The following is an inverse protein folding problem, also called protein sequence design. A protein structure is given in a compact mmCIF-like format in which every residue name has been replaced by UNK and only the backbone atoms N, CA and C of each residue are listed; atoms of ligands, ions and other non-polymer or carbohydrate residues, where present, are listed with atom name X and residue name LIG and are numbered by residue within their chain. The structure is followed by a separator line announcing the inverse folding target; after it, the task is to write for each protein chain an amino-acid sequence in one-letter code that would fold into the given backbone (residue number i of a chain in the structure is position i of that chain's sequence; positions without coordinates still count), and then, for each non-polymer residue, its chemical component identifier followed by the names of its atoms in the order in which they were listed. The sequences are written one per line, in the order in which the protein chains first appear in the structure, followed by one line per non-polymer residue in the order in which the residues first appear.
data_IF_352053451412
#
_entry.id   IF_352053451412
#
_cell.length_a   1.000
_cell.length_b   1.000
_cell.length_c   1.000
_cell.angle_alpha   90.00
_cell.angle_beta   90.00
_cell.angle_gamma   90.00
#
_symmetry.space_group_name_H-M   'P 1'
#
loop_
_entity.id
_entity.type
_entity.pdbx_description
1 polymer ?
#
# COMPACT_ATOMS: atom_id res chain seq x y z
N UNK A 1 -6.05 3.18 9.92
CA UNK A 1 -4.70 2.63 10.29
C UNK A 1 -3.91 3.95 9.68
N UNK A 2 -2.43 4.30 9.89
CA UNK A 2 -1.86 5.31 9.24
C UNK A 2 -0.65 4.54 9.08
N UNK A 3 0.64 4.87 8.24
CA UNK A 3 2.16 4.22 8.27
C UNK A 3 2.65 5.21 7.62
N UNK A 4 3.58 5.09 7.98
CA UNK A 4 4.93 6.01 7.90
C UNK A 4 6.69 4.58 8.18
N UNK A 5 7.35 5.50 6.80
CA UNK A 5 8.51 4.16 6.92
C UNK A 5 9.68 5.32 6.33
N UNK A 6 10.90 4.18 6.85
CA UNK A 6 12.16 5.24 7.00
C UNK A 6 13.29 3.89 6.40
N UNK A 7 14.23 4.32 5.16
CA UNK A 7 15.14 3.50 4.45
C UNK A 7 16.74 4.17 5.07
N UNK A 8 17.45 3.33 5.58
CA UNK A 8 18.39 3.77 6.05
C UNK A 8 19.70 2.86 5.24
N UNK A 9 20.18 3.63 4.50
CA UNK A 9 21.39 3.42 3.63
C UNK A 9 22.66 2.63 4.63
N UNK A 10 23.26 1.23 4.56
CA UNK A 10 24.15 0.91 5.19
C UNK A 10 24.92 -0.07 4.44
N UNK A 11 25.85 -0.90 4.43
CA UNK A 11 26.77 -1.89 4.35
C UNK A 11 26.17 -3.27 5.55
N UNK A 12 25.38 -3.21 6.62
CA UNK A 12 25.25 -4.06 7.44
C UNK A 12 23.48 -4.18 8.06
N UNK A 13 22.75 -3.76 6.72
CA UNK A 13 20.91 -3.79 7.47
C UNK A 13 20.64 -5.78 8.17
N UNK A 14 21.27 -6.44 7.65
CA UNK A 14 20.86 -7.59 8.59
C UNK A 14 21.67 -8.20 9.87
N UNK A 15 22.81 -7.47 9.80
CA UNK A 15 23.28 -6.60 11.70
C UNK A 15 22.12 -6.40 12.27
N UNK A 16 21.49 -4.92 11.52
CA UNK A 16 20.75 -4.31 12.58
C UNK A 16 19.01 -4.62 12.97
N UNK A 17 19.14 -5.50 11.32
CA UNK A 17 17.78 -6.82 11.60
C UNK A 17 18.05 -7.54 13.41
N UNK A 18 19.10 -8.23 13.20
CA UNK A 18 19.40 -8.92 14.02
C UNK A 18 19.19 -8.68 15.44
N UNK A 19 20.15 -7.57 15.61
CA UNK A 19 20.26 -6.57 16.84
C UNK A 19 18.51 -5.87 17.28
N UNK A 20 17.88 -5.59 16.58
CA UNK A 20 16.54 -4.91 16.69
C UNK A 20 15.63 -6.04 17.25
N UNK A 21 15.64 -6.68 16.26
CA UNK A 21 14.61 -7.99 16.91
C UNK A 21 14.88 -8.85 17.88
N UNK A 22 16.25 -9.09 18.18
CA UNK A 22 16.67 -9.52 19.10
C UNK A 22 16.42 -8.82 20.62
N UNK A 23 16.72 -7.47 20.52
CA UNK A 23 17.26 -6.70 21.91
C UNK A 23 14.86 -6.90 22.24
N UNK A 24 14.46 -5.84 21.04
CA UNK A 24 12.88 -5.96 21.21
C UNK A 24 12.03 -7.16 22.13
N UNK A 25 12.74 -8.41 21.28
CA UNK A 25 11.89 -10.04 22.10
C UNK A 25 12.09 -9.86 23.82
N UNK A 26 12.96 -9.13 24.25
CA UNK A 26 12.96 -9.05 25.26
C UNK A 26 11.70 -8.36 26.22
N UNK A 27 11.38 -7.21 25.56
CA UNK A 27 10.24 -6.56 26.01
C UNK A 27 9.17 -6.71 25.43
N UNK A 28 8.73 -6.92 24.02
CA UNK A 28 7.49 -7.38 23.38
C UNK A 28 7.54 -8.13 22.06
N UNK A 29 6.79 -8.74 21.74
CA UNK A 29 6.75 -9.91 20.72
C UNK A 29 7.50 -9.47 19.51
N UNK A 30 8.58 -10.21 18.80
CA UNK A 30 8.80 -10.14 18.04
C UNK A 30 9.40 -11.39 17.49
N UNK A 31 9.80 -11.26 15.98
CA UNK A 31 10.12 -12.47 15.03
C UNK A 31 10.84 -11.88 14.03
N UNK A 32 11.70 -12.64 13.29
CA UNK A 32 12.88 -13.11 12.95
C UNK A 32 12.47 -14.20 11.55
N UNK A 33 12.14 -13.41 10.59
CA UNK A 33 12.07 -14.86 9.10
C UNK A 33 12.84 -14.22 8.09
N UNK A 34 14.01 -14.40 8.05
CA UNK A 34 15.18 -14.92 6.79
C UNK A 34 15.57 -12.81 6.80
N UNK A 35 14.86 -12.40 6.16
CA UNK A 35 15.32 -11.40 5.75
C UNK A 35 14.34 -9.68 6.12
N UNK A 36 13.46 -10.52 6.81
CA UNK A 36 12.30 -9.72 7.46
C UNK A 36 12.00 -9.54 9.25
N UNK A 37 12.09 -8.77 9.75
CA UNK A 37 11.43 -8.86 11.56
C UNK A 37 10.50 -8.00 11.44
N UNK A 38 9.85 -8.51 12.68
CA UNK A 38 8.48 -7.77 12.93
C UNK A 38 8.53 -7.82 13.62
N UNK A 39 7.75 -6.40 14.89
CA UNK A 39 7.95 -5.89 16.03
C UNK A 39 6.36 -5.73 16.38
N UNK A 40 5.93 -6.26 17.42
CA UNK A 40 4.48 -5.36 17.85
C UNK A 40 4.19 -4.34 19.33
N UNK A 41 4.24 -4.05 19.37
CA UNK A 41 3.87 -2.82 20.25
C UNK A 41 2.57 -2.73 20.74
N UNK A 42 1.99 -2.48 21.82
CA UNK A 42 0.70 -2.50 22.50
C UNK A 42 -0.04 -0.74 21.37
N UNK A 43 1.37 0.10 21.14
CA UNK A 43 0.08 1.41 20.71
C UNK A 43 0.41 1.24 18.52
N UNK A 44 1.48 -0.01 18.00
CA UNK A 44 1.30 -0.10 16.89
C UNK A 44 2.52 -1.10 16.52
N UNK A 45 2.90 -1.57 15.02
CA UNK A 45 3.73 -2.27 14.79
C UNK A 45 4.93 -2.18 13.73
N UNK A 46 6.07 -2.57 13.99
CA UNK A 46 6.71 -1.84 13.00
C UNK A 46 7.36 -3.58 11.90
N UNK A 47 7.48 -3.27 10.82
CA UNK A 47 8.22 -4.63 10.17
C UNK A 47 9.32 -3.57 9.50
N UNK A 48 10.92 -4.40 9.68
CA UNK A 48 12.09 -4.29 9.56
C UNK A 48 12.32 -5.55 7.72
N UNK A 49 13.35 -4.60 6.99
CA UNK A 49 13.30 -5.00 5.81
C UNK A 49 14.97 -4.79 5.25
N UNK A 50 15.93 -6.10 5.71
CA UNK A 50 17.09 -5.97 5.35
C UNK A 50 17.58 -6.53 3.81
N UNK A 51 18.10 -5.55 3.19
CA UNK A 51 18.50 -5.62 1.65
C UNK A 51 20.04 -5.91 1.39
N UNK A 52 20.69 -5.53 0.43
CA UNK A 52 21.93 -5.35 0.61
C UNK A 52 22.76 -4.54 0.49
N UNK A 53 21.94 -3.58 0.17
CA UNK A 53 22.93 -1.99 0.55
C UNK A 53 21.35 -0.82 1.40
N UNK A 54 20.21 -1.45 2.08
CA UNK A 54 19.09 -1.01 2.68
C UNK A 54 18.89 -1.74 3.73
N UNK A 55 18.26 -0.98 4.51
CA UNK A 55 17.58 -1.55 5.94
C UNK A 55 16.29 -1.01 5.75
N UNK A 56 15.41 -1.04 5.39
CA UNK A 56 13.73 -0.42 5.49
C UNK A 56 13.26 -0.65 6.77
N UNK A 57 12.57 -0.05 7.61
CA UNK A 57 11.29 0.14 8.15
C UNK A 57 10.17 0.71 8.11
N UNK A 58 8.93 0.21 8.13
CA UNK A 58 7.62 0.12 8.38
C UNK A 58 6.99 0.24 9.52
N UNK A 59 6.55 1.31 9.50
CA UNK A 59 5.47 1.48 10.93
C UNK A 59 4.03 1.16 10.95
N UNK A 60 3.38 0.99 11.10
CA UNK A 60 2.01 1.27 11.37
C UNK A 60 1.29 1.23 12.52
N UNK A 61 0.11 2.01 12.29
CA UNK A 61 -0.63 2.22 13.97
C UNK A 61 -1.94 2.99 13.75
N UNK A 62 -3.03 3.14 14.67
CA UNK A 62 -4.01 3.73 14.56
C UNK A 62 -4.15 5.19 14.47
N UNK A 63 -3.15 5.81 15.37
CA UNK A 63 -3.24 7.18 15.40
C UNK A 63 -1.66 7.73 15.21
N UNK A 64 -1.86 9.50 14.44
CA UNK A 64 -0.35 9.49 14.22
C UNK A 64 0.60 10.02 15.36
N UNK A 65 0.20 10.13 16.40
CA UNK A 65 1.12 9.52 17.73
C UNK A 65 1.27 9.33 18.34
N UNK A 66 0.76 7.42 18.17
CA UNK A 66 1.27 6.10 17.64
C UNK A 66 1.82 5.57 16.67
N UNK A 67 1.99 6.31 15.77
CA UNK A 67 3.04 6.08 14.74
C UNK A 67 4.33 6.86 15.28
N UNK A 68 4.13 8.08 15.50
CA UNK A 68 5.33 9.04 16.36
C UNK A 68 6.11 8.24 17.07
N UNK A 69 5.37 7.79 18.06
CA UNK A 69 6.40 6.98 19.13
C UNK A 69 6.60 5.49 19.10
N UNK A 70 6.04 4.41 18.05
CA UNK A 70 6.80 3.61 17.32
C UNK A 70 8.21 3.82 16.48
N UNK A 71 7.82 4.80 15.83
CA UNK A 71 8.80 5.21 14.52
C UNK A 71 10.07 6.05 15.67
N UNK A 72 10.02 7.05 16.72
CA UNK A 72 10.38 6.96 17.53
C UNK A 72 11.48 5.91 18.28
N UNK A 73 10.83 5.02 19.03
CA UNK A 73 11.23 3.88 19.81
C UNK A 73 12.04 3.01 18.78
N UNK A 74 12.19 2.57 17.49
CA UNK A 74 12.59 2.30 16.64
C UNK A 74 13.88 2.77 16.19
N UNK A 75 13.94 4.33 15.97
CA UNK A 75 15.25 5.23 15.55
C UNK A 75 16.08 4.77 16.85
N UNK A 76 15.70 5.57 17.99
CA UNK A 76 16.54 5.27 19.47
C UNK A 76 17.22 3.97 19.22
N UNK A 77 16.52 2.84 19.19
CA UNK A 77 17.18 1.61 19.30
C UNK A 77 18.38 1.70 18.29
N UNK A 78 17.83 1.29 17.16
CA UNK A 78 18.81 1.10 15.52
C UNK A 78 20.27 2.32 16.06
N UNK A 79 19.76 3.56 16.28
CA UNK A 79 20.71 4.24 16.58
C UNK A 79 22.08 4.11 17.78
N UNK A 80 21.49 3.92 18.86
CA UNK A 80 22.15 2.86 20.23
C UNK A 80 23.05 1.61 19.48
N UNK A 81 22.52 1.12 18.66
CA UNK A 81 23.31 -0.38 17.83
C UNK A 81 24.47 0.29 16.56
N UNK A 82 24.03 1.25 16.43
CA UNK A 82 25.14 2.02 15.32
C UNK A 82 25.55 2.82 15.77
N UNK A 83 26.81 3.05 16.91
CA UNK A 83 27.34 3.97 17.35
C UNK A 83 28.72 4.18 16.84
N UNK A 84 29.11 3.63 16.02
CA UNK A 84 30.19 3.39 14.90
C UNK A 84 29.83 3.92 13.48
N UNK A 85 28.42 3.67 13.49
CA UNK A 85 28.18 4.29 11.81
C UNK A 85 27.20 5.80 12.14
N UNK A 86 27.52 6.50 11.09
CA UNK A 86 26.73 7.81 10.51
C UNK A 86 25.31 7.44 10.31
N UNK A 87 24.68 6.50 10.80
CA UNK A 87 23.19 6.46 9.58
C UNK A 87 21.99 7.96 10.07
N UNK A 88 21.37 8.32 9.23
CA UNK A 88 20.48 8.66 8.76
C UNK A 88 19.01 8.00 9.05
N UNK A 89 18.05 8.34 9.68
CA UNK A 89 16.93 7.69 10.14
C UNK A 89 15.45 8.91 9.49
N UNK A 90 15.24 8.85 8.41
CA UNK A 90 14.37 10.11 8.02
C UNK A 90 12.73 9.38 7.55
N UNK A 91 11.96 9.61 8.45
CA UNK A 91 10.47 9.08 8.80
C UNK A 91 9.79 9.63 7.49
N UNK A 92 8.91 8.98 6.81
CA UNK A 92 8.29 9.53 5.63
C UNK A 92 6.92 8.83 5.71
N UNK A 93 5.95 9.59 5.13
CA UNK A 93 4.62 8.99 4.85
C UNK A 93 4.89 7.67 3.69
N UNK A 94 4.53 6.76 4.07
CA UNK A 94 4.57 5.25 2.93
C UNK A 94 3.50 5.47 1.59
N UNK A 95 2.14 6.35 1.74
CA UNK A 95 1.29 6.71 0.95
C UNK A 95 1.34 8.22 0.84
N UNK A 96 1.45 8.78 -0.75
CA UNK A 96 0.95 10.29 -0.40
C UNK A 96 0.55 10.05 -2.10
N UNK A 97 0.18 11.51 -2.50
CA UNK A 97 -0.82 11.82 -3.53
C UNK A 97 0.09 11.20 -4.82
N UNK A 98 0.07 11.31 -5.98
CA UNK A 98 0.81 11.04 -7.05
C UNK A 98 0.97 12.39 -7.47
N UNK A 99 2.38 12.40 -7.89
CA UNK A 99 2.79 14.11 -8.90
C UNK A 99 3.23 13.35 -10.25
N UNK A 100 3.12 14.61 -11.13
CA UNK A 100 3.48 14.01 -12.50
C UNK A 100 4.27 13.60 -12.78
N UNK A 101 5.77 13.81 -11.73
CA UNK A 101 7.32 13.66 -11.97
C UNK A 101 6.74 11.56 -11.61
N UNK A 102 5.66 11.60 -10.94
CA UNK A 102 5.74 9.67 -10.94
C UNK A 102 5.33 9.20 -12.15
N UNK A 103 5.01 9.84 -13.48
CA UNK A 103 4.47 9.17 -14.69
C UNK A 103 5.32 7.79 -14.94
N UNK A 104 7.02 8.23 -15.23
CA UNK A 104 7.42 6.95 -15.52
C UNK A 104 7.91 6.11 -14.52
N UNK A 105 8.16 6.10 -13.14
CA UNK A 105 7.91 4.98 -12.33
C UNK A 105 6.65 4.42 -12.25
N UNK A 106 5.55 4.92 -12.56
CA UNK A 106 4.27 4.36 -12.33
C UNK A 106 3.69 3.70 -13.80
N UNK A 107 4.27 3.87 -14.69
CA UNK A 107 4.71 3.40 -16.39
C UNK A 107 5.27 1.98 -16.14
N UNK A 108 6.23 1.81 -15.64
CA UNK A 108 7.08 0.58 -15.22
C UNK A 108 6.33 0.13 -14.21
N UNK A 109 6.20 0.35 -13.01
CA UNK A 109 5.20 -0.82 -12.34
C UNK A 109 3.90 -1.05 -13.04
N UNK A 110 3.01 -0.88 -13.46
CA UNK A 110 1.79 -1.22 -14.19
C UNK A 110 2.03 -1.99 -15.33
N UNK A 111 3.64 -2.10 -16.10
CA UNK A 111 3.87 -3.19 -16.42
C UNK A 111 4.65 -3.86 -16.16
N UNK A 112 5.47 -4.23 -15.04
CA UNK A 112 5.64 -5.59 -14.23
C UNK A 112 5.07 -5.84 -13.44
N UNK A 113 3.64 -5.30 -12.62
CA UNK A 113 3.17 -5.96 -12.05
C UNK A 113 1.74 -7.07 -12.57
N UNK A 114 1.60 -7.22 -14.14
CA UNK A 114 0.31 -7.42 -15.05
C UNK A 114 0.49 -8.77 -14.70
N UNK A 115 -0.30 -9.73 -14.66
CA UNK A 115 -0.36 -11.30 -14.69
C UNK A 115 -1.70 -11.56 -15.44
N UNK A 116 -2.08 -12.73 -15.66
CA UNK A 116 -3.40 -13.07 -16.44
C UNK A 116 -4.26 -13.35 -15.43
N UNK A 117 -4.17 -13.73 -14.31
CA UNK A 117 -5.05 -13.64 -13.02
C UNK A 117 -5.47 -12.72 -12.67
N UNK A 118 -4.28 -11.98 -13.20
CA UNK A 118 -4.99 -10.20 -12.06
C UNK A 118 -5.16 -8.94 -13.13
N UNK A 119 -5.19 -9.60 -14.15
CA UNK A 119 -5.45 -8.49 -15.36
C UNK A 119 -5.68 -8.43 -16.81
N UNK A 120 -6.47 -7.46 -17.40
CA UNK A 120 -6.77 -7.78 -18.47
C UNK A 120 -5.12 -7.14 -19.00
N UNK A 121 -5.53 -8.16 -20.64
CA UNK A 121 -4.37 -8.35 -21.80
C UNK A 121 -4.10 -6.55 -22.40
N UNK A 122 -5.29 -5.76 -22.76
CA UNK A 122 -5.18 -4.94 -23.59
C UNK A 122 -4.22 -3.37 -22.83
N UNK A 123 -4.31 -3.21 -21.41
CA UNK A 123 -3.86 -2.44 -20.85
C UNK A 123 -2.09 -2.81 -20.98
N UNK A 124 -1.57 -3.97 -21.56
CA UNK A 124 -0.08 -4.14 -21.49
C UNK A 124 0.69 -3.27 -23.12
N UNK A 125 -0.66 -2.87 -23.84
CA UNK A 125 -0.01 -2.32 -25.11
C UNK A 125 1.23 -1.64 -25.33
N UNK A 126 2.49 -1.82 -25.81
CA UNK A 126 3.49 -1.64 -25.63
C UNK A 126 3.73 -0.23 -26.27
N UNK A 127 3.08 0.05 -26.88
CA UNK A 127 2.90 1.57 -27.54
C UNK A 127 2.74 2.72 -26.47
N UNK A 128 2.45 2.14 -25.03
CA UNK A 128 2.19 3.02 -23.68
C UNK A 128 3.27 3.86 -23.68
N UNK A 129 3.55 5.11 -23.86
CA UNK A 129 4.64 6.35 -23.38
C UNK A 129 4.72 6.63 -22.29
N UNK A 130 3.28 6.52 -21.68
CA UNK A 130 3.14 7.42 -20.56
C UNK A 130 2.05 6.87 -20.19
N UNK A 131 1.85 6.72 -18.15
CA UNK A 131 1.01 6.44 -17.32
C UNK A 131 -0.07 7.10 -17.50
N UNK A 132 -0.32 8.39 -17.25
CA UNK A 132 -0.87 9.23 -17.14
C UNK A 132 -1.70 9.54 -18.45
N UNK A 133 -2.83 10.24 -18.50
CA UNK A 133 -3.60 10.59 -19.54
C UNK A 133 -5.22 11.57 -19.28
N UNK A 134 -5.61 12.31 -19.99
CA UNK A 134 -6.93 12.66 -19.86
C UNK A 134 -7.79 11.72 -18.95
N UNK A 135 -7.58 10.37 -18.59
CA UNK A 135 -8.61 9.79 -17.80
C UNK A 135 -7.72 9.45 -16.69
N UNK A 136 -6.41 9.26 -16.56
CA UNK A 136 -5.82 9.05 -15.64
C UNK A 136 -4.70 10.19 -14.96
N UNK A 137 -5.35 10.90 -14.38
CA UNK A 137 -4.76 12.27 -13.85
C UNK A 137 -3.84 12.31 -12.46
N UNK A 138 -2.78 12.60 -12.18
CA UNK A 138 -2.42 12.46 -10.77
C UNK A 138 -3.02 12.75 -9.84
N UNK A 139 -4.09 13.79 -9.67
CA UNK A 139 -4.63 14.01 -8.51
C UNK A 139 -5.64 12.47 -8.16
N UNK A 140 -5.96 11.69 -9.26
CA UNK A 140 -6.74 10.71 -8.73
C UNK A 140 -5.81 9.83 -8.37
N UNK A 141 -4.66 9.80 -8.26
CA UNK A 141 -3.54 8.38 -7.77
C UNK A 141 -3.28 8.20 -6.43
N UNK A 142 -3.13 7.67 -5.70
CA UNK A 142 -1.64 7.49 -4.22
C UNK A 142 -0.85 6.80 -4.84
N UNK A 143 0.38 6.93 -4.40
CA UNK A 143 1.22 6.01 -4.75
C UNK A 143 1.81 5.45 -3.25
N UNK A 144 2.50 4.84 -3.26
CA UNK A 144 3.35 4.28 -1.91
C UNK A 144 5.02 3.54 -2.44
N UNK A 145 5.76 4.67 -1.41
CA UNK A 145 7.10 5.28 -1.88
C UNK A 145 7.72 4.55 -0.99
N UNK A 146 9.02 3.76 -0.93
CA UNK A 146 9.54 2.73 -0.29
C UNK A 146 11.30 3.79 -0.31
N UNK A 147 11.69 4.28 0.56
CA UNK A 147 13.22 5.20 -0.25
C UNK A 147 13.16 5.57 -1.61
N UNK A 148 12.35 6.51 -1.76
CA UNK A 148 11.86 7.41 -2.67
C UNK A 148 11.70 6.38 -3.88
N UNK A 149 11.48 5.17 -3.97
CA UNK A 149 10.97 4.25 -4.83
C UNK A 149 9.36 4.04 -5.20
N UNK A 150 8.88 4.21 -6.06
CA UNK A 150 7.54 3.69 -6.37
C UNK A 150 7.16 2.32 -6.05
N UNK A 151 6.88 1.71 -5.19
CA UNK A 151 6.75 0.47 -5.17
C UNK A 151 5.07 -0.20 -5.08
N UNK A 152 4.00 1.15 -5.12
CA UNK A 152 3.38 0.58 -5.27
C UNK A 152 1.93 1.84 -5.82
N UNK A 153 0.82 1.79 -6.21
CA UNK A 153 -0.42 2.61 -6.73
C UNK A 153 -1.68 2.20 -6.49
N UNK A 154 -2.66 2.89 -6.13
CA UNK A 154 -4.13 2.99 -6.51
C UNK A 154 -4.24 4.37 -7.00
N UNK A 155 -5.91 4.34 -7.50
CA UNK A 155 -6.79 5.26 -7.84
C UNK A 155 -7.86 5.27 -7.43
N UNK A 156 -8.36 6.35 -6.87
CA UNK A 156 -10.05 6.49 -6.67
C UNK A 156 -10.90 7.27 -7.56
N UNK A 157 -11.68 6.97 -8.40
CA UNK A 157 -12.96 7.75 -9.25
C UNK A 157 -14.61 7.65 -8.84
N UNK A 158 -15.25 8.85 -9.34
CA UNK A 158 -16.23 8.98 -9.38
C UNK A 158 -17.32 7.90 -10.01
N UNK A 159 -17.83 6.80 -9.44
CA UNK A 159 -18.46 6.27 -10.34
C UNK A 159 -19.39 5.93 -11.09
N UNK A 160 -20.26 7.48 -11.18
CA UNK A 160 -21.03 7.62 -12.06
C UNK A 160 -21.22 9.73 -11.84
N UNK A 161 -21.71 10.00 -12.93
CA UNK A 161 -21.37 11.75 -12.95
C UNK A 161 -22.90 12.58 -12.28
N UNK A 162 -23.59 11.32 -12.23
CA UNK A 162 -25.10 11.84 -11.51
C UNK A 162 -24.79 12.79 -10.14
N UNK A 163 -25.55 13.37 -9.71
CA UNK A 163 -25.57 13.89 -8.09
C UNK A 163 -26.12 12.37 -7.72
N UNK A 164 -27.28 11.91 -7.60
CA UNK A 164 -27.64 10.63 -6.52
C UNK A 164 -26.52 10.12 -6.11
N UNK A 165 -25.44 9.53 -7.25
CA UNK A 165 -24.53 8.85 -7.00
C UNK A 165 -23.38 9.48 -6.51
N UNK A 166 -23.50 10.78 -6.01
CA UNK A 166 -22.21 11.23 -6.06
C UNK A 166 -21.50 11.27 -4.52
N UNK A 167 -22.01 10.12 -3.77
CA UNK A 167 -21.22 9.61 -2.83
C UNK A 167 -20.52 8.41 -2.66
N UNK A 168 -20.40 7.66 -4.08
CA UNK A 168 -19.72 6.16 -4.47
C UNK A 168 -19.30 6.48 -5.39
N UNK A 169 -17.46 5.94 -4.57
CA UNK A 169 -16.27 6.15 -5.32
C UNK A 169 -15.76 4.96 -5.86
N UNK A 170 -15.12 4.69 -6.88
CA UNK A 170 -14.65 3.54 -7.27
C UNK A 170 -12.87 3.03 -6.97
N UNK A 171 -12.47 1.74 -6.86
CA UNK A 171 -11.03 1.59 -6.69
C UNK A 171 -10.71 1.09 -7.91
N UNK A 172 -10.11 1.48 -8.28
CA UNK A 172 -8.98 1.27 -9.49
C UNK A 172 -7.47 0.71 -9.75
N UNK A 173 -6.79 0.00 -10.14
CA UNK A 173 -5.37 0.12 -10.16
C UNK A 173 -4.60 -0.20 -8.82
N UNK A 174 -5.35 -1.17 -8.08
CA UNK A 174 -4.38 -1.14 -6.81
C UNK A 174 -3.26 -2.37 -7.33
N UNK A 175 -1.95 -1.76 -7.46
CA UNK A 175 -0.91 -2.58 -7.49
C UNK A 175 0.39 -2.34 -6.90
N UNK A 176 1.12 -3.82 -6.54
CA UNK A 176 2.06 -3.60 -5.59
C UNK A 176 3.01 -4.03 -6.20
N UNK A 177 4.60 -3.92 -6.38
CA UNK A 177 5.59 -4.44 -7.09
C UNK A 177 5.76 -5.56 -6.77
N UNK A 178 6.44 -6.62 -6.98
CA UNK A 178 6.42 -7.96 -6.89
C UNK A 178 7.45 -8.21 -5.58
N UNK A 179 8.46 -7.28 -5.42
CA UNK A 179 9.64 -7.20 -4.53
C UNK A 179 9.00 -6.80 -2.97
N UNK A 180 8.16 -6.04 -3.36
CA UNK A 180 7.44 -5.13 -1.69
C UNK A 180 6.18 -6.06 -1.94
N UNK A 181 5.60 -6.92 -2.27
CA UNK A 181 4.35 -7.39 -1.84
C UNK A 181 4.94 -8.04 -0.49
N UNK A 182 3.86 -8.65 0.19
CA UNK A 182 4.08 -8.84 1.80
C UNK A 182 4.69 -8.27 3.24
N UNK A 183 4.55 -6.94 2.30
CA UNK A 183 4.69 -5.80 3.57
C UNK A 183 3.78 -5.11 3.23
N UNK A 184 2.77 -5.68 3.85
CA UNK A 184 1.12 -4.26 3.98
C UNK A 184 1.08 -3.32 3.17
N UNK A 185 2.26 -3.07 2.10
CA UNK A 185 1.55 -1.77 1.04
C UNK A 185 0.19 -1.97 0.29
N UNK A 186 -0.45 -2.88 -0.12
CA UNK A 186 -1.19 -2.97 -0.76
C UNK A 186 -2.90 -2.49 0.64
N UNK A 187 -2.63 -3.19 1.71
CA UNK A 187 -3.03 -2.62 2.87
C UNK A 187 -3.33 -1.07 3.14
N UNK A 188 -1.63 -0.61 2.89
CA UNK A 188 -1.86 0.66 3.11
C UNK A 188 -2.19 2.19 2.09
N UNK A 189 -2.43 1.45 1.03
CA UNK A 189 -2.80 2.14 -0.02
C UNK A 189 -4.35 2.27 -0.05
N UNK A 190 -4.79 0.56 -0.08
CA UNK A 190 -6.77 0.52 0.47
C UNK A 190 -6.99 1.40 1.35
N UNK A 191 -6.02 1.48 2.49
CA UNK A 191 -6.73 2.32 3.79
C UNK A 191 -6.69 3.97 3.38
N UNK A 192 -5.38 4.31 2.87
CA UNK A 192 -4.89 5.85 2.24
C UNK A 192 -6.09 6.07 1.18
N UNK A 193 -6.65 4.91 0.44
CA UNK A 193 -7.55 5.03 -0.56
C UNK A 193 -9.04 5.82 -0.03
N UNK A 194 -9.56 5.10 0.90
CA UNK A 194 -10.44 4.74 1.45
C UNK A 194 -10.76 6.49 2.56
N UNK A 195 -9.57 6.71 2.86
CA UNK A 195 -9.46 7.69 3.67
C UNK A 195 -9.77 8.89 2.55
N UNK A 196 -8.94 9.18 1.82
CA UNK A 196 -9.27 10.12 0.79
C UNK A 196 -10.31 10.00 0.37
N UNK A 197 -10.75 8.89 -0.61
CA UNK A 197 -12.41 8.70 -0.78
C UNK A 197 -13.41 9.31 0.37
N UNK A 198 -13.51 9.20 1.17
CA UNK A 198 -14.50 9.60 2.54
C UNK A 198 -14.08 11.63 3.05
N UNK A 199 -12.89 11.59 2.78
CA UNK A 199 -12.61 13.29 2.93
C UNK A 199 -13.17 13.83 1.28
N UNK A 200 -13.24 13.29 0.42
CA UNK A 200 -14.36 13.77 -0.55
C UNK A 200 -15.85 13.62 -0.46
N UNK A 201 -16.07 13.20 0.38
CA UNK A 201 -17.96 13.04 0.92
C UNK A 201 -18.24 11.57 0.25
N UNK A 202 -17.06 10.61 -0.32
CA UNK A 202 -17.80 9.35 -0.15
C UNK A 202 -18.22 8.37 0.86
N UNK A 203 -19.56 8.15 1.36
CA UNK A 203 -19.90 6.91 1.50
C UNK A 203 -19.72 5.49 1.19
N UNK A 204 -19.48 5.46 0.01
CA UNK A 204 -19.37 3.80 -0.27
C UNK A 204 -18.16 4.21 -0.87
N UNK A 205 -17.89 2.91 -0.97
CA UNK A 205 -16.05 2.54 -2.00
C UNK A 205 -16.76 1.11 -2.77
N UNK A 206 -16.61 0.74 -3.88
CA UNK A 206 -16.53 -0.21 -4.83
C UNK A 206 -15.09 -0.42 -6.03
N UNK A 207 -15.51 -1.74 -5.90
CA UNK A 207 -14.43 -2.44 -7.30
C UNK A 207 -14.69 -3.39 -7.86
N UNK A 208 -14.32 -3.59 -8.91
CA UNK A 208 -14.31 -5.11 -9.82
C UNK A 208 -12.89 -5.78 -9.85
N UNK A 209 -12.98 -7.01 -9.74
CA UNK A 209 -11.62 -7.59 -9.29
C UNK A 209 -12.16 -9.37 -10.52
N UNK A 210 -11.24 -9.38 -10.88
CA UNK A 210 -11.19 -11.15 -11.59
C UNK A 210 -11.57 -12.02 -10.44
N UNK A 211 -12.26 -12.98 -11.12
CA UNK A 211 -12.65 -14.33 -10.05
C UNK A 211 -11.50 -14.87 -9.75
N UNK A 212 -10.21 -15.09 -10.67
CA UNK A 212 -9.09 -15.25 -10.49
C UNK A 212 -8.42 -15.04 -9.59
N UNK A 213 -8.32 -13.83 -9.31
CA UNK A 213 -7.73 -13.11 -8.39
C UNK A 213 -7.46 -13.08 -7.08
N UNK A 214 -8.08 -14.53 -6.49
CA UNK A 214 -7.77 -14.76 -5.39
C UNK A 214 -7.12 -13.88 -4.17
N UNK A 215 -5.93 -13.73 -4.80
CA UNK A 215 -5.16 -12.85 -3.19
C UNK A 215 -5.77 -10.90 -3.05
N UNK A 216 -6.19 -10.52 -4.55
CA UNK A 216 -7.39 -8.96 -4.01
C UNK A 216 -8.27 -9.67 -3.42
N UNK A 217 -9.47 -10.60 -3.80
CA UNK A 217 -10.13 -11.08 -3.31
C UNK A 217 -10.09 -10.67 -1.98
N UNK A 218 -9.10 -11.84 -1.17
CA UNK A 218 -9.01 -12.32 0.22
C UNK A 218 -8.53 -10.72 0.94
N UNK A 219 -7.69 -9.89 0.02
CA UNK A 219 -7.43 -8.26 0.47
C UNK A 219 -8.77 -7.82 1.16
N UNK A 220 -9.70 -7.51 -0.10
CA UNK A 220 -10.38 -7.00 -0.12
C UNK A 220 -11.72 -7.09 1.24
N UNK A 221 -11.64 -8.46 1.26
CA UNK A 221 -12.74 -9.22 2.35
C UNK A 221 -12.09 -8.60 3.44
N UNK A 222 -10.55 -8.63 3.87
CA UNK A 222 -9.90 -8.31 5.17
C UNK A 222 -9.94 -6.91 5.68
N UNK A 223 -10.10 -6.07 4.51
CA UNK A 223 -10.38 -4.87 4.93
C UNK A 223 -12.21 -4.54 4.56
N UNK A 224 -13.50 -5.89 4.80
CA UNK A 224 -13.96 -5.16 5.19
C UNK A 224 -15.19 -4.79 4.20
N UNK A 225 -14.80 -5.08 2.48
CA UNK A 225 -15.40 -5.51 1.02
C UNK A 225 -16.35 -6.44 1.71
N UNK A 226 -17.37 -6.14 0.89
CA UNK A 226 -18.01 -7.51 0.88
C UNK A 226 -18.38 -7.87 -0.62
N UNK A 227 -18.74 -8.82 -1.43
CA UNK A 227 -19.16 -9.31 -2.83
C UNK A 227 -20.66 -8.66 -2.99
N UNK A 228 -20.88 -7.74 -3.75
CA UNK A 228 -22.03 -7.18 -4.42
C UNK A 228 -23.04 -7.52 -5.43
N UNK A 229 -21.99 -8.57 -6.25
CA UNK A 229 -22.47 -8.95 -7.59
C UNK A 229 -21.35 -9.89 -8.20
N UNK A 230 -21.39 -10.47 -9.01
CA UNK A 230 -21.02 -11.47 -9.92
C UNK A 230 -21.54 -11.17 -11.61
N UNK A 231 -20.52 -11.22 -12.37
CA UNK A 231 -20.74 -10.89 -13.88
C UNK A 231 -20.26 -11.98 -14.80
N UNK A 232 -21.25 -13.48 -14.61
CA UNK A 232 -20.78 -14.40 -15.50
C UNK A 232 -19.95 -14.30 -17.01
N UNK A 233 -18.76 -15.11 -16.66
CA UNK A 233 -18.01 -14.98 -18.31
C UNK A 233 -17.43 -13.59 -18.99
N UNK A 234 -17.34 -12.63 -18.06
CA UNK A 234 -17.43 -11.05 -18.01
C UNK A 234 -16.24 -10.83 -19.32
N UNK A 235 -14.89 -11.36 -18.88
CA UNK A 235 -13.71 -11.23 -19.69
C UNK A 235 -13.10 -12.59 -20.93
N UNK A 236 -12.62 -12.27 -21.44
CA UNK A 236 -12.12 -13.39 -22.45
C UNK A 236 -10.69 -12.71 -22.51
N UNK A 237 -9.86 -13.97 -21.36
CA UNK A 237 -9.02 -13.66 -21.19
C UNK A 237 -7.90 -14.66 -21.91
N UNK A 238 -7.09 -14.61 -22.26
CA UNK A 238 -6.08 -15.87 -22.68
C UNK A 238 -6.83 -16.88 -23.30
N UNK A 239 -7.80 -16.83 -23.92
CA UNK A 239 -8.81 -18.12 -24.76
C UNK A 239 -9.70 -18.74 -23.50
N UNK A 240 -9.74 -18.30 -22.48
CA UNK A 240 -10.67 -18.50 -21.21
C UNK A 240 -11.29 -17.20 -20.35
N UNK A 241 -12.82 -17.53 -20.58
CA UNK A 241 -13.94 -17.04 -20.05
C UNK A 241 -13.70 -16.75 -18.59
N UNK A 242 -13.22 -15.73 -18.18
CA UNK A 242 -13.32 -15.33 -16.41
C UNK A 242 -14.59 -14.16 -15.76
N UNK A 243 -15.27 -14.74 -15.00
CA UNK A 243 -15.92 -14.27 -14.20
C UNK A 243 -15.37 -12.78 -13.57
N UNK A 244 -15.75 -11.27 -13.59
CA UNK A 244 -15.71 -10.39 -12.29
C UNK A 244 -16.92 -10.16 -11.01
N UNK A 245 -16.07 -9.59 -10.61
CA UNK A 245 -16.58 -9.55 -8.90
C UNK A 245 -16.42 -8.71 -8.58
N UNK A 246 -18.08 -7.82 -8.40
CA UNK A 246 -18.11 -6.26 -7.70
C UNK A 246 -18.12 -6.66 -6.64
N UNK A 247 -17.05 -6.14 -5.74
CA UNK A 247 -17.27 -5.43 -4.30
C UNK A 247 -17.09 -4.26 -3.62
N UNK A 248 -18.34 -4.37 -2.71
CA UNK A 248 -18.50 -2.85 -1.96
C UNK A 248 -18.34 -2.78 -0.42
N UNK A 249 -17.63 -1.49 0.13
CA UNK A 249 -17.76 -0.97 1.33
C UNK A 249 -18.38 0.36 1.50
N UNK A 250 -19.12 0.05 2.85
CA UNK A 250 -19.88 1.26 3.10
C UNK A 250 -18.71 2.32 4.17
N UNK A 251 -18.70 3.45 3.80
CA UNK A 251 -17.49 3.87 4.49
C UNK A 251 -18.29 4.32 5.94
N UNK A 252 -17.76 4.43 7.55
CA UNK A 252 -18.60 4.73 8.03
C UNK A 252 -17.94 6.93 8.23
N UNK A 253 -19.07 8.11 7.92
CA UNK A 253 -18.56 8.76 7.60
C UNK A 253 -17.25 9.45 8.99
N UNK A 254 -16.25 9.93 8.97
CA UNK A 254 -16.08 10.63 10.26
C UNK A 254 -16.71 11.30 11.28
N UNK A 255 -16.49 11.00 12.17
CA UNK A 255 -17.24 11.58 13.62
C UNK A 255 -16.85 12.93 13.62
N UNK A 256 -17.97 13.70 14.06
CA UNK A 256 -17.90 15.41 14.09
C UNK A 256 -17.27 15.85 15.18
N UNK A 257 -15.78 16.28 14.96
CA UNK A 257 -14.98 16.88 16.41
C UNK A 257 -13.62 16.35 16.58
N UNK A 258 -13.41 16.96 15.57
CA UNK A 258 -11.78 17.57 16.46
C UNK A 258 -10.87 18.40 15.83
N UNK A 259 -10.90 19.65 15.90
CA UNK A 259 -10.06 20.77 15.29
C UNK A 259 -9.49 21.16 16.53
#
# INVERSE_FOLDING_TARGET
MLYTTARVVTDRPHRYLKQLVSHMAHKVPAELDGERGSIRFSLGSCLLVASTAHFDMIVKAGAADAVAAVADTITRHLLRFATKDELTVDWLPLVRPAAAEDDTALLALDRAAWTAGSGLPSPRAEDRTAYFNERRKPETHLVAALGGQIVGAVSTHRTTPFPEGAHVFGLWNLVVAEHARRMSIASALLSAAERHAGSQGAKKVGLRVLATDTGAIRLYEQHGYAVEGRYADEFLIDGTYVDDISMGKRLTPPTPGTV
#
